data_IF_218215497301
#
_entry.id   IF_218215497301
#
_cell.length_a   1.000
_cell.length_b   1.000
_cell.length_c   1.000
_cell.angle_alpha   90.00
_cell.angle_beta   90.00
_cell.angle_gamma   90.00
#
_symmetry.space_group_name_H-M   'P 1'
#
loop_
_entity.id
_entity.type
_entity.pdbx_description
1 polymer ?
#
# COMPACT_ATOMS: atom_id res chain seq x y z
N UNK A 1 22.17 -2.50 14.74
CA UNK A 1 22.35 -3.40 15.84
C UNK A 1 20.48 -3.37 15.53
N UNK A 2 20.16 -4.88 15.73
CA UNK A 2 18.90 -5.35 15.75
C UNK A 2 17.90 -4.56 16.63
N UNK A 3 16.81 -4.87 17.12
CA UNK A 3 15.90 -4.54 17.98
C UNK A 3 16.32 -5.65 18.87
N UNK A 4 16.68 -7.02 18.53
CA UNK A 4 17.07 -8.13 19.42
C UNK A 4 18.12 -8.05 20.10
N UNK A 5 19.52 -7.67 19.87
CA UNK A 5 20.83 -7.38 20.15
C UNK A 5 20.67 -5.81 20.44
N UNK A 6 19.59 -5.19 20.81
CA UNK A 6 19.27 -3.46 21.37
C UNK A 6 18.92 -4.22 22.79
N UNK A 7 18.18 -5.01 23.10
CA UNK A 7 17.44 -5.86 23.72
C UNK A 7 17.99 -6.82 24.71
N UNK A 8 18.93 -8.02 24.20
CA UNK A 8 19.88 -8.71 24.92
C UNK A 8 20.13 -8.36 26.39
N UNK A 9 19.84 -8.80 27.41
CA UNK A 9 20.22 -9.10 28.77
C UNK A 9 19.33 -7.89 29.60
N UNK A 10 18.72 -6.72 29.46
CA UNK A 10 17.75 -6.12 30.35
C UNK A 10 16.45 -5.79 29.58
N UNK A 11 15.40 -5.67 30.58
CA UNK A 11 14.16 -5.81 30.79
C UNK A 11 13.82 -4.33 29.49
N UNK A 12 12.90 -4.66 28.86
CA UNK A 12 12.05 -3.19 28.35
C UNK A 12 11.41 -2.45 29.46
N UNK A 13 10.92 -0.99 29.41
CA UNK A 13 10.23 -0.74 30.38
C UNK A 13 8.67 -1.21 29.73
N UNK A 14 8.36 -1.66 31.26
CA UNK A 14 7.18 -1.89 31.45
C UNK A 14 6.21 -0.82 32.28
N UNK A 15 4.89 -0.98 32.12
CA UNK A 15 3.92 -0.43 32.53
C UNK A 15 4.45 -0.01 34.60
N UNK A 16 5.21 -0.38 34.74
CA UNK A 16 5.33 -0.55 36.68
C UNK A 16 6.88 0.17 36.81
N UNK A 17 7.50 0.03 35.03
CA UNK A 17 9.01 0.51 35.26
C UNK A 17 8.77 2.66 35.69
N UNK A 18 9.51 2.53 36.76
CA UNK A 18 9.53 4.01 36.96
C UNK A 18 9.94 4.96 35.58
N UNK A 19 9.40 6.31 36.03
CA UNK A 19 9.83 6.87 34.38
C UNK A 19 11.26 7.04 34.39
N UNK A 20 11.93 7.66 35.31
CA UNK A 20 13.41 7.96 35.25
C UNK A 20 14.23 6.79 34.82
N UNK A 21 13.35 5.26 35.46
CA UNK A 21 14.17 4.38 34.97
C UNK A 21 14.28 4.32 33.52
N UNK A 22 12.82 4.13 32.91
CA UNK A 22 12.60 4.16 31.44
C UNK A 22 13.30 5.18 30.37
N UNK A 23 13.19 6.41 31.07
CA UNK A 23 14.17 7.61 30.37
C UNK A 23 15.53 7.45 30.60
N UNK A 24 16.08 6.75 31.09
CA UNK A 24 17.19 6.11 31.44
C UNK A 24 17.79 4.95 29.91
N UNK A 25 16.81 3.91 30.72
CA UNK A 25 16.93 2.92 29.12
C UNK A 25 16.93 3.60 28.06
N UNK A 26 15.84 4.31 27.42
CA UNK A 26 15.89 5.09 26.33
C UNK A 26 16.39 5.46 25.62
N UNK A 27 16.99 6.75 26.46
CA UNK A 27 18.45 7.53 26.54
C UNK A 27 19.27 6.46 26.05
N UNK A 28 19.89 5.83 27.33
CA UNK A 28 21.04 4.99 27.50
C UNK A 28 21.31 4.30 25.99
N UNK A 29 20.19 3.11 26.02
CA UNK A 29 19.76 2.15 24.53
C UNK A 29 19.97 2.94 23.23
N UNK A 30 19.15 3.48 23.54
CA UNK A 30 18.40 3.99 21.82
C UNK A 30 19.00 5.26 21.33
N UNK A 31 19.47 6.17 22.49
CA UNK A 31 19.64 7.85 22.01
C UNK A 31 18.37 8.66 21.32
N UNK A 32 17.53 7.63 22.30
CA UNK A 32 16.12 8.24 22.08
C UNK A 32 15.82 9.78 22.73
N UNK A 33 15.12 10.71 21.88
CA UNK A 33 14.21 11.93 22.50
C UNK A 33 13.03 11.31 23.03
N UNK A 34 12.22 10.65 22.53
CA UNK A 34 10.82 10.61 22.78
C UNK A 34 10.90 8.94 22.72
N UNK A 35 10.10 8.49 24.39
CA UNK A 35 9.56 7.57 24.51
C UNK A 35 8.88 6.75 24.38
N UNK A 36 7.96 5.96 23.74
CA UNK A 36 6.61 5.35 24.01
C UNK A 36 6.91 3.56 24.52
N UNK A 37 5.99 3.51 25.23
CA UNK A 37 6.01 2.13 25.62
C UNK A 37 4.98 1.37 26.61
N UNK A 38 4.31 0.58 26.91
CA UNK A 38 3.33 -0.11 27.70
C UNK A 38 2.87 -1.62 27.32
N UNK A 39 1.67 -2.11 27.67
CA UNK A 39 1.05 -3.19 27.54
C UNK A 39 0.02 -3.35 26.73
N UNK A 40 -0.26 -4.17 26.00
CA UNK A 40 -1.47 -4.23 24.80
C UNK A 40 -1.75 -5.99 25.03
N UNK A 41 -3.43 -5.99 24.82
CA UNK A 41 -3.93 -6.75 25.02
C UNK A 41 -4.84 -7.14 24.18
N UNK A 42 -5.30 -8.32 23.88
CA UNK A 42 -7.01 -8.22 23.15
C UNK A 42 -7.74 -8.13 24.24
N UNK A 43 -9.10 -7.86 23.34
CA UNK A 43 -10.23 -7.62 24.04
C UNK A 43 -11.68 -7.56 23.23
N UNK A 44 -11.87 -8.85 22.86
CA UNK A 44 -12.88 -8.90 22.13
C UNK A 44 -12.28 -9.36 20.49
N UNK A 45 -12.84 -8.58 19.34
CA UNK A 45 -11.88 -8.93 18.00
C UNK A 45 -10.97 -7.92 17.72
N UNK A 46 -10.66 -7.13 19.09
CA UNK A 46 -10.20 -5.90 19.21
C UNK A 46 -8.62 -6.10 19.98
N UNK A 47 -7.94 -4.98 20.41
CA UNK A 47 -6.94 -4.81 21.37
C UNK A 47 -7.16 -2.99 22.28
N UNK A 48 -6.39 -3.58 23.51
CA UNK A 48 -6.74 -2.74 24.00
C UNK A 48 -5.43 -2.05 24.88
N UNK A 49 -4.71 -0.88 25.09
CA UNK A 49 -3.32 -0.68 24.59
C UNK A 49 -3.43 0.42 25.77
N UNK A 50 -2.75 -0.31 26.87
CA UNK A 50 -2.08 1.01 27.83
C UNK A 50 -0.52 1.73 27.65
N UNK A 51 -0.60 2.78 27.33
CA UNK A 51 0.77 3.32 26.64
C UNK A 51 0.70 4.56 27.78
N UNK A 52 2.38 4.48 27.64
CA UNK A 52 3.36 5.32 28.13
C UNK A 52 3.89 6.23 27.35
N UNK A 53 3.71 7.57 27.23
CA UNK A 53 4.72 8.35 26.76
C UNK A 53 5.60 9.35 26.96
N UNK A 54 6.80 9.97 26.61
CA UNK A 54 7.47 10.95 27.55
C UNK A 54 8.17 11.53 26.13
N UNK A 55 8.48 12.90 26.33
CA UNK A 55 10.15 13.44 25.67
C UNK A 55 10.68 13.58 27.08
N UNK A 56 11.64 12.80 26.47
CA UNK A 56 13.16 12.14 27.73
C UNK A 56 13.82 13.81 28.02
N UNK A 57 13.74 14.48 27.07
CA UNK A 57 14.74 15.28 27.22
C UNK A 57 13.60 16.73 28.12
N UNK A 58 12.69 16.50 28.52
CA UNK A 58 11.75 17.72 29.41
C UNK A 58 11.19 16.97 30.24
N UNK A 59 10.94 15.51 30.60
CA UNK A 59 9.68 14.60 30.97
C UNK A 59 10.37 13.40 31.76
N UNK A 60 11.59 13.40 32.05
CA UNK A 60 12.33 12.27 32.89
C UNK A 60 11.95 11.83 33.76
N UNK A 61 11.42 12.63 34.62
CA UNK A 61 10.76 11.89 36.27
C UNK A 61 9.18 11.50 35.54
N UNK A 62 8.42 11.56 34.65
CA UNK A 62 7.23 11.55 34.12
C UNK A 62 6.51 11.32 32.79
N UNK A 63 6.28 10.75 32.76
CA UNK A 63 5.63 10.10 31.44
C UNK A 63 4.35 11.69 30.88
N UNK A 64 4.72 12.11 29.84
CA UNK A 64 3.59 13.21 29.22
C UNK A 64 2.34 12.13 28.94
N UNK A 65 2.64 11.28 28.40
CA UNK A 65 0.61 10.58 28.52
C UNK A 65 1.02 9.28 29.13
N UNK A 66 -0.25 8.83 29.65
CA UNK A 66 -0.82 7.72 30.44
C UNK A 66 -1.72 7.45 30.51
N UNK A 67 -2.19 7.24 29.20
CA UNK A 67 -3.45 6.42 29.21
C UNK A 67 -4.18 5.40 27.92
N UNK A 68 -5.23 4.52 28.60
CA UNK A 68 -5.98 3.51 27.67
C UNK A 68 -6.41 3.88 26.21
N UNK A 69 -6.15 3.13 25.23
CA UNK A 69 -6.89 2.87 23.89
C UNK A 69 -7.46 1.77 23.89
N UNK A 70 -8.52 1.80 23.14
CA UNK A 70 -8.90 1.04 22.50
C UNK A 70 -9.05 1.06 21.08
N UNK A 71 -8.57 0.06 20.85
CA UNK A 71 -8.95 -0.50 18.71
C UNK A 71 -9.60 -1.46 18.37
N UNK A 72 -10.67 -1.18 17.95
CA UNK A 72 -11.57 -2.55 17.28
C UNK A 72 -10.79 -3.44 16.64
N UNK A 73 -9.93 -3.12 16.00
CA UNK A 73 -8.95 -3.90 14.89
C UNK A 73 -7.46 -3.73 15.59
N UNK A 74 -7.14 -4.89 15.00
CA UNK A 74 -5.77 -5.00 15.86
C UNK A 74 -4.58 -4.34 14.96
N UNK A 75 -5.17 -3.51 13.91
CA UNK A 75 -4.22 -2.71 12.67
C UNK A 75 -4.10 -1.27 13.13
N UNK A 76 -5.04 -1.10 13.76
CA UNK A 76 -5.47 0.63 14.37
C UNK A 76 -4.24 0.93 15.52
N UNK A 77 -3.49 -0.02 16.07
CA UNK A 77 -1.88 -0.17 16.87
C UNK A 77 -1.54 1.25 16.66
N UNK A 78 -0.84 1.17 15.05
CA UNK A 78 0.03 1.84 14.23
C UNK A 78 -0.87 3.43 14.16
N UNK A 79 -1.70 3.63 13.91
CA UNK A 79 -2.64 5.01 14.37
C UNK A 79 -2.63 5.46 15.67
N UNK A 80 -2.72 4.47 16.53
CA UNK A 80 -2.64 4.56 18.15
C UNK A 80 -1.40 5.81 18.44
N UNK A 81 -0.41 4.69 17.71
CA UNK A 81 1.28 5.26 18.26
C UNK A 81 1.30 6.51 17.15
N UNK A 82 1.28 6.57 15.94
CA UNK A 82 1.29 7.59 15.50
C UNK A 82 0.16 9.23 16.09
N UNK A 83 -0.93 8.62 16.94
CA UNK A 83 -1.68 9.96 17.28
C UNK A 83 -1.03 10.74 18.60
N UNK A 84 -0.25 9.53 19.46
CA UNK A 84 0.84 9.86 20.55
C UNK A 84 2.06 10.42 20.27
N UNK A 85 2.84 9.81 19.05
CA UNK A 85 3.96 11.05 18.75
C UNK A 85 3.74 12.39 18.10
N UNK A 86 2.38 12.17 17.34
CA UNK A 86 1.97 13.41 16.85
C UNK A 86 1.69 14.83 18.37
N UNK A 87 1.03 14.19 19.68
CA UNK A 87 0.89 14.81 20.23
C UNK A 87 2.21 15.12 21.44
N UNK A 88 3.21 13.63 21.61
CA UNK A 88 4.38 14.07 22.33
C UNK A 88 4.97 15.03 21.68
N UNK A 89 4.97 15.41 20.20
CA UNK A 89 6.01 15.91 19.26
C UNK A 89 5.13 17.26 18.89
N UNK A 90 4.60 17.75 19.72
CA UNK A 90 3.18 18.93 19.17
C UNK A 90 3.17 19.22 17.38
N UNK A 91 4.19 18.02 17.17
CA UNK A 91 3.53 18.16 15.38
C UNK A 91 1.50 17.76 15.38
N UNK A 92 1.70 18.51 14.13
CA UNK A 92 0.05 17.92 13.48
C UNK A 92 0.18 17.39 12.60
N UNK A 93 -0.77 16.24 11.74
CA UNK A 93 -0.65 14.94 11.11
C UNK A 93 -1.02 16.15 9.77
N UNK A 94 0.14 15.89 8.93
CA UNK A 94 0.40 16.36 7.81
C UNK A 94 -1.29 15.89 7.00
N UNK A 95 -2.02 16.81 6.35
CA UNK A 95 -2.92 16.51 5.39
C UNK A 95 -2.71 15.68 4.57
N UNK A 96 -3.52 14.26 4.36
CA UNK A 96 -2.91 13.46 3.30
C UNK A 96 -3.71 14.34 2.72
N UNK A 97 -2.75 14.75 1.02
CA UNK A 97 -3.39 15.37 0.08
C UNK A 97 -4.80 14.40 -0.23
N UNK A 98 -5.43 15.52 -0.29
CA UNK A 98 -6.96 14.56 -0.60
C UNK A 98 -6.68 15.48 -2.44
N UNK A 99 -6.17 14.16 -3.14
CA UNK A 99 -6.65 13.98 -4.53
C UNK A 99 -7.83 14.51 -4.90
N UNK A 100 -8.40 15.60 -5.33
CA UNK A 100 -9.69 15.55 -5.66
C UNK A 100 -9.69 14.79 -7.31
N UNK A 101 -10.35 13.58 -7.56
CA UNK A 101 -10.66 13.15 -8.38
C UNK A 101 -11.63 13.90 -9.27
N UNK A 102 -12.40 14.45 -8.69
CA UNK A 102 -13.11 15.55 -10.02
C UNK A 102 -11.67 16.94 -10.55
N UNK A 103 -11.18 17.21 -9.60
CA UNK A 103 -9.99 18.68 -10.08
C UNK A 103 -9.09 17.45 -11.27
N UNK A 104 -8.72 16.33 -10.98
CA UNK A 104 -7.84 15.78 -11.72
C UNK A 104 -8.88 14.88 -13.10
N UNK A 105 -9.86 14.81 -12.80
CA UNK A 105 -10.59 14.62 -14.31
C UNK A 105 -10.92 15.63 -15.37
N UNK A 106 -10.88 16.36 -14.33
CA UNK A 106 -10.91 17.65 -15.59
C UNK A 106 -9.60 18.27 -16.07
N UNK A 107 -8.43 17.70 -16.26
CA UNK A 107 -6.92 17.95 -16.78
C UNK A 107 -7.03 16.64 -18.21
N UNK A 108 -7.21 18.07 -19.20
CA UNK A 108 -7.01 17.35 -20.21
C UNK A 108 -5.88 16.91 -20.46
N UNK A 109 -5.81 15.88 -21.84
CA UNK A 109 -4.75 15.23 -22.10
C UNK A 109 -4.56 15.16 -23.42
N UNK A 110 -3.48 14.76 -24.31
CA UNK A 110 -3.06 14.62 -25.15
C UNK A 110 -2.36 13.39 -25.98
N UNK A 111 -2.60 12.92 -27.21
CA UNK A 111 -1.75 11.67 -27.56
C UNK A 111 -2.66 10.57 -27.12
N UNK A 112 -2.01 9.75 -27.97
CA UNK A 112 -2.36 8.34 -27.99
C UNK A 112 -2.37 7.62 -26.28
N UNK A 113 -3.81 6.91 -25.92
CA UNK A 113 -3.56 5.74 -24.94
C UNK A 113 -1.80 5.06 -24.46
N UNK A 114 -1.35 5.37 -23.39
CA UNK A 114 0.21 4.41 -23.28
C UNK A 114 0.14 2.74 -22.87
N UNK A 115 -0.73 3.04 -21.82
CA UNK A 115 -1.27 1.59 -21.43
C UNK A 115 -1.81 0.33 -22.58
N UNK A 116 -0.93 -0.64 -22.50
CA UNK A 116 -1.70 -1.59 -23.78
C UNK A 116 -2.49 -2.23 -23.20
N UNK A 117 -3.57 -2.87 -23.76
CA UNK A 117 -4.95 -3.17 -23.29
C UNK A 117 -4.99 -2.70 -21.97
N UNK A 118 -5.72 -1.62 -21.74
CA UNK A 118 -5.19 -1.51 -20.26
C UNK A 118 -7.13 -1.82 -19.86
N UNK A 119 -8.11 -1.96 -20.83
CA UNK A 119 -9.31 -2.66 -20.51
C UNK A 119 -9.64 -4.28 -20.74
N UNK A 120 -8.39 -4.52 -20.62
CA UNK A 120 -8.01 -6.03 -20.60
C UNK A 120 -9.12 -6.98 -21.67
N UNK A 121 -9.42 -6.71 -22.92
CA UNK A 121 -10.45 -7.33 -23.83
C UNK A 121 -9.12 -7.75 -24.42
N UNK A 122 -7.97 -8.43 -25.04
CA UNK A 122 -7.08 -9.29 -25.78
C UNK A 122 -6.29 -9.60 -25.21
N UNK A 123 -6.05 -10.83 -25.33
CA UNK A 123 -5.46 -11.61 -24.80
C UNK A 123 -5.64 -13.64 -25.05
N UNK A 124 -5.38 -14.20 -24.47
CA UNK A 124 -5.23 -15.50 -24.91
C UNK A 124 -5.70 -16.47 -23.54
N UNK A 125 -4.25 -16.80 -22.88
CA UNK A 125 -4.43 -17.16 -21.09
C UNK A 125 -4.21 -16.16 -20.11
N UNK A 126 -3.60 -15.21 -21.01
CA UNK A 126 -3.04 -13.94 -20.28
C UNK A 126 -4.02 -12.43 -20.89
N UNK A 127 -4.47 -11.46 -20.17
CA UNK A 127 -4.28 -9.65 -21.05
C UNK A 127 -3.15 -9.96 -21.31
N UNK A 128 -3.14 -9.43 -23.57
CA UNK A 128 -1.52 -9.55 -23.55
C UNK A 128 -0.95 -7.49 -23.21
N UNK A 129 -0.07 -7.56 -22.82
CA UNK A 129 0.51 -6.22 -22.30
C UNK A 129 0.19 -6.39 -21.05
N UNK A 130 0.19 -7.06 -20.58
CA UNK A 130 0.03 -7.29 -18.70
C UNK A 130 1.28 -9.09 -18.39
N UNK A 131 1.06 -9.01 -17.41
CA UNK A 131 2.43 -10.42 -16.81
C UNK A 131 1.37 -11.82 -16.88
N UNK A 132 1.70 -12.47 -16.95
CA UNK A 132 0.42 -13.92 -17.07
C UNK A 132 0.37 -14.17 -15.45
N UNK A 133 -1.19 -14.15 -15.95
CA UNK A 133 -1.93 -14.76 -14.36
C UNK A 133 -1.23 -15.93 -13.88
N UNK A 134 -1.42 -15.91 -12.66
CA UNK A 134 -1.29 -17.32 -11.40
C UNK A 134 -2.60 -18.11 -11.45
N UNK A 135 -3.31 -17.60 -11.82
CA UNK A 135 -4.84 -18.81 -11.65
C UNK A 135 -5.08 -19.45 -9.67
N UNK A 136 -4.51 -18.36 -9.32
CA UNK A 136 -4.70 -18.47 -7.76
C UNK A 136 -5.30 -17.12 -6.94
N UNK A 137 -4.21 -16.38 -7.15
CA UNK A 137 -4.94 -15.15 -6.85
C UNK A 137 -4.99 -13.85 -7.57
N UNK A 138 -4.76 -14.15 -9.25
CA UNK A 138 -4.96 -13.67 -10.37
C UNK A 138 -5.17 -13.88 -11.58
N UNK A 139 -6.90 -13.45 -11.82
CA UNK A 139 -7.93 -14.19 -12.81
C UNK A 139 -7.68 -13.20 -13.91
N UNK A 140 -8.27 -13.77 -15.00
CA UNK A 140 -8.74 -12.83 -16.26
C UNK A 140 -10.08 -12.92 -16.37
N UNK A 141 -10.96 -12.47 -16.53
CA UNK A 141 -12.74 -12.80 -16.48
C UNK A 141 -14.03 -11.90 -16.93
N UNK A 142 -14.84 -12.17 -17.27
CA UNK A 142 -15.84 -11.28 -18.12
C UNK A 142 -16.69 -10.50 -17.14
N UNK A 143 -16.03 -10.35 -15.85
CA UNK A 143 -16.72 -9.35 -15.07
C UNK A 143 -16.70 -8.04 -14.78
N UNK A 144 -16.08 -7.38 -16.03
CA UNK A 144 -15.38 -6.45 -16.09
C UNK A 144 -16.78 -4.99 -16.93
N UNK A 145 -15.91 -4.05 -16.84
CA UNK A 145 -17.27 -2.69 -16.77
C UNK A 145 -16.87 -1.91 -18.46
N UNK A 146 -17.85 -2.34 -19.66
CA UNK A 146 -18.16 -3.64 -19.50
C UNK A 146 -17.26 -4.51 -20.35
N UNK A 147 -17.41 -5.73 -20.46
CA UNK A 147 -16.46 -6.70 -20.90
C UNK A 147 -15.56 -7.33 -19.74
N UNK A 148 -14.30 -8.01 -19.87
CA UNK A 148 -13.33 -8.40 -18.95
C UNK A 148 -12.72 -7.45 -18.18
N UNK A 149 -11.80 -8.20 -16.82
CA UNK A 149 -11.20 -7.51 -16.14
C UNK A 149 -10.23 -8.27 -15.43
N UNK A 150 -9.41 -7.57 -14.59
CA UNK A 150 -8.47 -8.50 -13.71
C UNK A 150 -8.99 -8.48 -12.11
N UNK A 151 -9.11 -9.91 -12.15
CA UNK A 151 -9.60 -10.29 -10.84
C UNK A 151 -8.52 -10.78 -10.10
N UNK A 152 -8.49 -10.29 -8.43
CA UNK A 152 -7.27 -10.43 -7.64
C UNK A 152 -8.33 -10.76 -6.37
N UNK A 153 -7.68 -11.98 -6.04
CA UNK A 153 -8.51 -12.74 -4.96
C UNK A 153 -7.24 -12.63 -3.82
N UNK A 154 -7.35 -12.10 -3.28
CA UNK A 154 -5.93 -12.32 -1.59
C UNK A 154 -6.65 -13.09 -0.44
N UNK A 155 -7.45 -13.50 -0.57
CA UNK A 155 -8.01 -14.29 0.75
C UNK A 155 -7.88 -15.53 -0.47
N UNK A 156 -6.21 -15.96 0.74
CA UNK A 156 -5.66 -17.26 0.07
C UNK A 156 -4.89 -17.13 1.20
N UNK A 157 -4.55 -18.70 1.75
CA UNK A 157 -3.08 -18.85 2.56
C UNK A 157 -2.36 -18.84 2.14
N UNK A 158 -1.29 -17.98 2.85
CA UNK A 158 0.12 -17.58 2.57
C UNK A 158 0.64 -18.73 2.31
N UNK A 159 0.50 -19.60 2.68
CA UNK A 159 1.87 -21.13 2.78
C UNK A 159 1.08 -21.77 1.54
N UNK A 160 0.09 -21.65 1.08
CA UNK A 160 -0.24 -22.46 -0.21
C UNK A 160 0.03 -21.34 -1.32
N UNK A 161 -0.09 -20.23 -1.35
CA UNK A 161 0.14 -19.20 -2.16
C UNK A 161 2.13 -19.45 -2.22
N UNK A 162 2.50 -19.65 -1.21
CA UNK A 162 3.79 -20.07 -1.45
C UNK A 162 4.09 -20.59 -2.04
N UNK A 163 3.74 -21.83 -1.66
CA UNK A 163 4.06 -23.22 -2.47
C UNK A 163 3.19 -23.24 -4.23
N UNK A 164 2.36 -22.49 -4.75
CA UNK A 164 2.06 -21.92 -5.89
C UNK A 164 2.75 -21.21 -6.56
N UNK A 165 2.96 -20.27 -6.02
CA UNK A 165 4.43 -19.22 -6.77
C UNK A 165 5.80 -20.26 -6.98
N UNK A 166 6.13 -21.04 -6.19
CA UNK A 166 6.95 -22.23 -6.64
C UNK A 166 6.84 -22.73 -7.88
N UNK A 167 5.61 -23.59 -8.28
CA UNK A 167 5.44 -23.88 -9.40
C UNK A 167 5.48 -22.99 -10.13
N UNK A 168 4.29 -22.05 -10.16
CA UNK A 168 4.03 -21.09 -11.57
C UNK A 168 5.53 -20.16 -11.69
N UNK A 169 6.29 -20.03 -11.06
CA UNK A 169 7.46 -19.35 -11.22
C UNK A 169 8.46 -20.22 -12.15
N UNK A 170 8.30 -21.81 -11.97
CA UNK A 170 8.80 -23.10 -12.30
C UNK A 170 8.24 -23.54 -13.73
N UNK A 171 6.77 -22.76 -14.36
CA UNK A 171 6.63 -22.47 -15.65
C UNK A 171 5.39 -23.12 -15.47
N UNK A 172 4.47 -23.71 -13.97
CA UNK A 172 3.27 -24.00 -14.12
C UNK A 172 2.13 -23.27 -14.43
N UNK A 173 1.19 -23.76 -15.78
CA UNK A 173 0.17 -23.07 -16.31
C UNK A 173 -1.03 -22.45 -15.30
N UNK A 174 -1.82 -21.33 -15.57
CA UNK A 174 -2.66 -20.96 -14.70
C UNK A 174 -3.79 -21.91 -14.25
N UNK A 175 -4.00 -22.45 -14.76
CA UNK A 175 -4.97 -23.98 -14.93
C UNK A 175 -4.83 -24.97 -14.04
N UNK A 176 -3.56 -25.23 -13.69
CA UNK A 176 -3.08 -26.04 -12.67
C UNK A 176 -3.19 -25.37 -11.72
N UNK A 177 -3.48 -24.36 -11.14
CA UNK A 177 -3.46 -23.36 -10.05
C UNK A 177 -4.41 -24.60 -9.11
N UNK A 178 -4.28 -24.87 -7.50
CA UNK A 178 -4.92 -25.42 -7.00
C UNK A 178 -6.31 -24.39 -6.29
N UNK A 179 -7.28 -24.67 -5.85
CA UNK A 179 -8.09 -24.27 -5.44
C UNK A 179 -7.91 -24.01 -4.43
N UNK A 180 -7.85 -22.41 -3.65
CA UNK A 180 -7.30 -22.23 -2.44
C UNK A 180 -8.64 -22.82 -1.40
N UNK A 181 -7.76 -23.27 -0.12
CA UNK A 181 -8.59 -23.91 0.90
C UNK A 181 -9.29 -22.27 1.65
N UNK A 182 -10.45 -22.73 2.09
CA UNK A 182 -11.36 -21.54 2.46
C UNK A 182 -10.57 -21.25 3.95
N UNK A 183 -10.41 -19.70 4.08
CA UNK A 183 -9.11 -19.23 5.10
C UNK A 183 -10.78 -19.25 6.18
N UNK A 184 -10.19 -19.64 7.54
CA UNK A 184 -10.74 -18.93 8.65
C UNK A 184 -10.39 -17.95 9.48
N UNK A 185 -10.85 -17.62 11.06
CA UNK A 185 -10.78 -16.76 11.60
C UNK A 185 -10.02 -15.01 11.34
N UNK A 186 -8.95 -14.79 12.08
CA UNK A 186 -9.07 -13.59 11.79
C UNK A 186 -7.95 -13.32 10.26
N UNK A 187 -8.22 -14.24 9.46
CA UNK A 187 -7.03 -13.96 8.14
C UNK A 187 -5.72 -13.29 7.87
N UNK A 188 -4.75 -13.00 9.04
CA UNK A 188 -3.49 -12.57 9.24
C UNK A 188 -3.13 -13.15 8.42
N UNK A 189 -2.85 -14.70 8.59
CA UNK A 189 -1.87 -16.18 7.84
C UNK A 189 -2.28 -16.42 5.97
N UNK A 190 -3.13 -15.08 5.57
CA UNK A 190 -3.94 -15.07 4.38
C UNK A 190 -2.16 -14.03 3.54
N UNK A 191 -2.99 -14.38 2.05
CA UNK A 191 -2.16 -13.11 1.33
C UNK A 191 -1.98 -11.84 1.69
N UNK A 192 -3.76 -11.83 1.90
CA UNK A 192 -3.41 -10.46 2.49
C UNK A 192 -3.23 -9.86 3.58
N UNK A 193 -3.09 -10.88 4.49
CA UNK A 193 -2.65 -10.24 5.86
C UNK A 193 -0.80 -10.04 5.90
N UNK A 194 0.09 -10.81 4.73
CA UNK A 194 1.35 -10.70 4.78
C UNK A 194 2.16 -9.67 3.97
N UNK A 195 1.40 -9.99 2.63
CA UNK A 195 2.25 -9.38 1.67
C UNK A 195 1.51 -8.67 0.25
N UNK A 196 0.43 -9.15 0.14
CA UNK A 196 -0.44 -8.72 -1.16
C UNK A 196 -0.46 -8.92 -1.90
N UNK A 197 -1.06 -8.99 -3.25
CA UNK A 197 -0.94 -9.52 -4.53
C UNK A 197 -0.07 -8.50 -5.65
N UNK A 198 0.18 -8.80 -6.19
CA UNK A 198 0.88 -7.70 -7.49
C UNK A 198 0.77 -7.63 -8.96
N UNK A 199 -0.02 -7.02 -9.93
CA UNK A 199 0.50 -7.28 -11.21
C UNK A 199 0.70 -6.27 -12.23
N UNK A 200 1.14 -6.63 -12.71
CA UNK A 200 2.36 -6.13 -13.42
C UNK A 200 1.84 -5.53 -15.15
N UNK A 201 2.16 -4.39 -15.08
CA UNK A 201 1.76 -3.96 -17.07
C UNK A 201 3.01 -4.27 -18.12
N UNK A 202 3.23 -4.82 -19.20
CA UNK A 202 4.55 -4.44 -19.66
C UNK A 202 4.98 -2.98 -19.38
N UNK A 203 6.23 -2.85 -19.99
CA UNK A 203 6.93 -1.24 -20.13
C UNK A 203 5.86 -0.07 -20.81
N UNK A 204 5.88 1.09 -19.91
CA UNK A 204 5.32 2.23 -20.75
C UNK A 204 6.14 3.13 -20.46
N UNK A 205 6.37 3.52 -22.00
CA UNK A 205 7.01 4.88 -22.32
C UNK A 205 7.06 6.15 -22.16
N UNK A 206 7.59 6.82 -21.26
CA UNK A 206 7.72 8.06 -20.40
C UNK A 206 8.28 9.30 -21.22
N UNK A 207 8.35 10.08 -21.25
CA UNK A 207 9.00 11.22 -21.77
C UNK A 207 9.41 12.41 -20.62
N UNK A 208 10.46 13.03 -20.89
CA UNK A 208 11.31 13.95 -19.58
C UNK A 208 10.29 15.22 -19.72
N UNK A 209 9.84 16.04 -18.85
CA UNK A 209 9.52 17.06 -18.68
C UNK A 209 7.73 16.70 -18.46
N UNK A 210 7.49 15.79 -18.52
CA UNK A 210 5.83 15.29 -18.48
C UNK A 210 5.35 15.02 -17.32
N UNK A 211 3.89 15.29 -17.67
CA UNK A 211 3.17 14.81 -16.62
C UNK A 211 1.93 14.07 -17.19
N UNK A 212 1.33 13.20 -16.44
CA UNK A 212 0.65 12.43 -16.70
C UNK A 212 -0.81 11.42 -15.98
N UNK A 213 -1.84 12.00 -17.14
CA UNK A 213 -2.92 11.78 -15.68
C UNK A 213 -2.92 9.72 -16.39
N UNK A 214 -3.36 9.49 -14.55
CA UNK A 214 -3.22 7.98 -14.88
C UNK A 214 -4.98 7.25 -14.44
N UNK A 215 -5.49 6.54 -14.67
CA UNK A 215 -6.96 6.20 -13.86
C UNK A 215 -6.82 4.42 -14.38
N UNK A 216 -7.68 4.08 -13.42
CA UNK A 216 -8.30 2.85 -13.26
C UNK A 216 -9.60 2.74 -12.71
N UNK A 217 -10.48 1.69 -13.33
CA UNK A 217 -11.63 1.37 -12.72
C UNK A 217 -11.44 0.65 -11.45
N UNK A 218 -12.02 0.54 -10.73
CA UNK A 218 -12.26 -0.63 -9.63
C UNK A 218 -13.50 -0.87 -8.88
N UNK A 219 -13.50 -1.73 -8.44
CA UNK A 219 -14.80 -2.37 -7.90
C UNK A 219 -13.97 -3.48 -6.45
N UNK A 220 -14.34 -3.05 -5.32
CA UNK A 220 -14.04 -4.18 -4.14
C UNK A 220 -13.87 -3.52 -3.02
N UNK A 221 -13.57 -3.90 -1.96
CA UNK A 221 -13.45 -3.58 -0.90
C UNK A 221 -12.95 -2.58 -0.69
N UNK A 222 -12.76 -1.61 0.21
CA UNK A 222 -11.85 -0.56 0.97
C UNK A 222 -12.19 0.25 2.48
N UNK A 223 -11.02 0.28 2.77
CA UNK A 223 -11.10 0.92 4.29
C UNK A 223 -10.49 2.29 4.43
N UNK A 224 -10.79 3.05 5.42
CA UNK A 224 -9.68 4.41 5.16
C UNK A 224 -8.60 4.11 5.32
N UNK A 225 -8.17 3.33 5.68
CA UNK A 225 -6.73 2.85 6.18
C UNK A 225 -6.00 1.84 5.03
N UNK A 226 -7.00 1.03 4.50
CA UNK A 226 -6.35 -0.14 3.68
C UNK A 226 -7.42 0.04 2.62
N UNK A 227 -6.78 0.52 1.50
CA UNK A 227 -7.31 0.43 -0.13
C UNK A 227 -6.09 -0.29 -1.15
N UNK A 228 -6.70 -0.99 -2.51
CA UNK A 228 -5.92 -1.21 -3.02
C UNK A 228 -5.38 0.13 -3.96
N UNK A 229 -3.89 -0.25 -4.50
CA UNK A 229 -3.42 0.96 -4.83
C UNK A 229 -2.51 0.03 -6.51
N UNK A 230 -2.82 1.38 -7.39
CA UNK A 230 -2.07 1.56 -8.50
C UNK A 230 -0.76 1.99 -8.48
N UNK A 231 0.43 1.56 -7.96
CA UNK A 231 1.70 1.93 -8.14
C UNK A 231 2.16 2.29 -9.47
N UNK A 232 2.39 3.55 -9.93
CA UNK A 232 3.49 4.04 -11.25
C UNK A 232 5.09 4.26 -10.84
N UNK A 233 5.55 2.99 -11.04
CA UNK A 233 7.42 2.79 -10.86
C UNK A 233 7.78 2.90 -11.74
N UNK A 234 8.79 3.81 -11.81
CA UNK A 234 9.48 3.96 -12.71
C UNK A 234 11.11 3.21 -12.66
N UNK A 235 11.47 2.62 -13.58
CA UNK A 235 12.29 1.55 -13.65
C UNK A 235 13.74 2.66 -14.72
N UNK A 236 14.72 1.77 -14.17
CA UNK A 236 16.33 2.48 -14.74
C UNK A 236 17.44 1.44 -14.68
N UNK A 237 18.27 1.21 -15.63
CA UNK A 237 19.48 0.63 -15.14
C UNK A 237 20.46 1.12 -14.16
N UNK A 238 20.70 0.47 -12.92
CA UNK A 238 21.59 1.17 -12.07
C UNK A 238 22.65 -0.23 -11.78
N UNK A 239 23.68 0.29 -12.18
CA UNK A 239 25.04 -0.90 -11.93
C UNK A 239 24.57 -1.89 -13.08
N UNK A 240 23.61 -2.19 -14.11
CA UNK A 240 23.24 -2.95 -15.18
C UNK A 240 22.19 -4.04 -14.60
N UNK A 241 21.57 -3.46 -13.61
CA UNK A 241 20.39 -4.29 -13.08
C UNK A 241 18.98 -3.18 -13.12
N UNK A 242 18.08 -3.85 -13.38
CA UNK A 242 16.63 -2.67 -13.34
C UNK A 242 16.88 -2.30 -11.98
N UNK A 243 16.26 -1.25 -11.55
CA UNK A 243 15.81 -0.91 -10.27
C UNK A 243 14.53 0.03 -10.29
N UNK A 244 14.02 0.25 -9.49
CA UNK A 244 12.77 1.35 -8.91
C UNK A 244 13.65 2.31 -8.94
N UNK A 245 13.70 3.99 -9.54
CA UNK A 245 13.98 4.91 -8.96
C UNK A 245 13.01 5.98 -9.07
N UNK A 246 12.00 5.54 -9.01
CA UNK A 246 10.79 6.61 -9.00
C UNK A 246 9.22 5.71 -8.28
N UNK A 247 8.60 5.97 -7.48
CA UNK A 247 7.75 5.04 -6.88
C UNK A 247 6.58 6.23 -6.20
N UNK A 248 5.32 6.05 -7.06
CA UNK A 248 3.95 6.99 -7.12
C UNK A 248 3.04 6.32 -6.75
N UNK A 249 1.82 6.07 -6.63
CA UNK A 249 0.63 5.44 -6.35
C UNK A 249 -0.62 5.98 -6.30
N UNK A 250 -1.76 5.76 -7.37
CA UNK A 250 -3.18 5.95 -6.70
C UNK A 250 -3.41 5.44 -5.88
N UNK A 251 -3.90 5.90 -5.15
CA UNK A 251 -5.05 4.94 -3.87
C UNK A 251 -6.10 5.08 -4.45
N UNK A 252 -6.80 3.48 -4.37
CA UNK A 252 -8.06 2.96 -5.18
C UNK A 252 -8.95 2.93 -4.05
N UNK A 253 -9.91 4.08 -3.71
CA UNK A 253 -11.04 3.79 -2.54
C UNK A 253 -12.15 3.39 -3.18
N UNK A 254 -13.25 3.12 -2.85
CA UNK A 254 -14.30 2.61 -3.47
C UNK A 254 -15.42 2.77 -2.50
N UNK A 255 -16.38 3.67 -2.24
CA UNK A 255 -17.14 4.40 -1.72
C UNK A 255 -18.39 3.28 -1.48
N UNK A 256 -18.71 2.68 -2.73
CA UNK A 256 -19.89 1.54 -3.13
C UNK A 256 -18.97 0.20 -2.09
N UNK A 257 -17.85 0.20 -1.83
CA UNK A 257 -17.64 -1.08 -0.51
C UNK A 257 -17.60 -2.63 -1.98
N UNK A 258 -17.34 -2.51 -3.17
CA UNK A 258 -17.37 -3.28 -3.99
C UNK A 258 -18.63 -3.73 -4.78
N UNK A 259 -19.69 -3.12 -4.13
CA UNK A 259 -20.88 -3.27 -4.72
C UNK A 259 -21.23 -2.20 -6.46
N UNK A 260 -20.28 -2.20 -7.10
CA UNK A 260 -20.20 -1.15 -7.90
C UNK A 260 -19.16 -0.77 -8.60
N UNK A 261 -18.79 -0.34 -9.66
CA UNK A 261 -16.94 0.18 -10.22
C UNK A 261 -17.77 1.48 -10.17
N UNK A 262 -15.77 2.23 -9.89
CA UNK A 262 -15.69 2.85 -9.50
C UNK A 262 -14.04 3.77 -10.22
N UNK A 263 -14.24 4.94 -11.02
CA UNK A 263 -12.82 5.01 -11.84
C UNK A 263 -12.09 5.98 -10.75
N UNK A 264 -11.06 5.75 -10.06
CA UNK A 264 -9.85 6.92 -9.69
C UNK A 264 -8.97 7.04 -11.23
N UNK A 265 -8.76 8.30 -10.31
CA UNK A 265 -7.64 9.17 -11.77
C UNK A 265 -6.85 10.01 -10.71
N UNK A 266 -6.04 10.08 -10.89
CA UNK A 266 -4.34 10.77 -10.10
C UNK A 266 -3.98 11.39 -11.38
N UNK A 267 -3.31 13.08 -11.33
CA UNK A 267 -1.96 13.87 -12.06
C UNK A 267 -0.77 12.86 -11.30
N UNK A 268 0.18 12.21 -11.94
CA UNK A 268 1.56 12.29 -11.92
C UNK A 268 2.64 12.95 -12.49
N UNK A 269 3.00 14.24 -11.91
CA UNK A 269 4.04 15.03 -12.46
C UNK A 269 5.83 13.98 -11.77
N UNK A 270 6.79 13.40 -12.76
CA UNK A 270 8.10 12.92 -12.12
C UNK A 270 8.94 13.85 -12.04
N UNK A 271 9.45 14.11 -11.04
CA UNK A 271 10.43 15.20 -10.85
C UNK A 271 11.95 15.07 -11.82
N UNK A 272 12.40 16.17 -12.49
CA UNK A 272 13.09 16.28 -13.77
C UNK A 272 14.37 15.70 -13.21
N UNK A 273 14.98 15.71 -11.87
CA UNK A 273 16.52 14.78 -11.72
C UNK A 273 16.65 13.54 -11.17
N UNK A 274 15.00 12.90 -11.15
CA UNK A 274 14.54 11.59 -11.23
C UNK A 274 14.19 11.32 -13.16
N UNK A 275 12.99 12.15 -13.50
CA UNK A 275 12.93 11.59 -14.98
C UNK A 275 14.34 11.41 -15.60
N UNK A 276 14.99 12.07 -15.83
CA UNK A 276 16.54 12.02 -16.55
C UNK A 276 17.12 10.54 -16.46
N UNK A 277 16.40 9.68 -15.38
CA UNK A 277 17.25 8.51 -15.08
C UNK A 277 16.13 7.59 -15.77
N UNK A 278 14.66 7.75 -15.49
CA UNK A 278 13.71 6.67 -15.97
C UNK A 278 13.65 6.36 -17.51
N UNK A 279 13.67 4.79 -17.52
CA UNK A 279 13.80 4.39 -18.82
C UNK A 279 12.80 4.03 -19.30
N UNK A 280 11.94 3.24 -18.77
CA UNK A 280 10.05 3.55 -18.67
C UNK A 280 9.72 3.49 -17.19
N UNK A 281 8.29 3.59 -17.23
CA UNK A 281 7.46 2.77 -16.05
C UNK A 281 7.08 1.76 -16.06
N UNK A 282 6.28 1.28 -15.26
CA UNK A 282 5.27 -0.10 -15.06
C UNK A 282 4.36 0.67 -13.92
N UNK A 283 2.82 -0.14 -14.55
CA UNK A 283 1.81 0.43 -14.29
C UNK A 283 1.84 -1.26 -13.32
N UNK A 284 1.52 -1.05 -11.60
CA UNK A 284 1.49 -2.67 -10.89
C UNK A 284 0.26 -2.37 -9.76
N UNK A 285 -0.79 -3.16 -10.29
CA UNK A 285 -2.18 -3.26 -9.75
C UNK A 285 -1.79 -4.11 -8.27
N UNK A 286 -1.96 -3.55 -7.33
CA UNK A 286 -2.10 -4.07 -5.61
C UNK A 286 -3.30 -4.12 -5.13
N UNK A 287 -3.27 -5.21 -4.74
CA UNK A 287 -4.67 -5.32 -3.72
C UNK A 287 -4.05 -6.69 -2.43
N UNK A 288 -4.28 -6.17 -0.99
CA UNK A 288 -3.83 -6.67 -0.18
C UNK A 288 -5.18 -6.65 0.64
N UNK A 289 -5.30 -5.56 1.82
CA UNK A 289 -6.50 -5.41 2.99
C UNK A 289 -7.80 -4.86 2.38
N UNK A 290 -9.03 -5.46 3.15
CA UNK A 290 -9.25 -6.76 3.58
C UNK A 290 -9.20 -7.47 2.65
N UNK A 291 -8.77 -8.95 3.20
CA UNK A 291 -9.01 -10.09 2.84
C UNK A 291 -10.37 -10.06 1.84
N UNK A 292 -10.09 -10.57 0.78
CA UNK A 292 -11.47 -10.95 -0.45
C UNK A 292 -11.09 -10.79 -1.98
N UNK A 293 -12.08 -10.42 -2.79
CA UNK A 293 -11.95 -10.01 -4.42
C UNK A 293 -12.08 -8.88 -4.48
N UNK A 294 -10.81 -8.29 -5.69
CA UNK A 294 -11.13 -7.25 -5.72
C UNK A 294 -10.71 -7.29 -7.54
N UNK A 295 -11.73 -6.20 -8.40
CA UNK A 295 -11.83 -6.29 -9.68
C UNK A 295 -11.50 -4.86 -10.31
N UNK A 296 -10.16 -4.95 -10.92
CA UNK A 296 -9.81 -4.09 -11.84
C UNK A 296 -9.81 -3.46 -13.41
N UNK A 297 -10.28 -2.63 -14.24
CA UNK A 297 -10.62 -2.30 -15.49
C UNK A 297 -10.12 -1.02 -15.77
N UNK A 298 -9.81 -1.26 -17.31
CA UNK A 298 -9.86 0.33 -17.42
C UNK A 298 -8.77 1.21 -17.40
N UNK A 299 -7.61 0.76 -17.28
CA UNK A 299 -6.57 1.04 -16.71
C UNK A 299 -5.89 2.11 -17.68
N UNK A 300 -5.35 3.18 -17.55
CA UNK A 300 -5.43 4.65 -18.85
C UNK A 300 -4.06 5.07 -17.97
N UNK A 301 -3.10 5.36 -18.84
CA UNK A 301 -2.40 6.71 -18.54
C UNK A 301 -2.02 7.23 -20.15
N UNK A 302 -2.13 8.15 -20.16
CA UNK A 302 -2.35 9.54 -21.26
C UNK A 302 -1.18 10.86 -20.33
N UNK A 303 -0.81 11.42 -21.56
CA UNK A 303 0.22 12.82 -21.71
C UNK A 303 -0.56 13.89 -20.93
N UNK A 304 -0.43 15.09 -20.17
CA UNK A 304 -1.34 15.95 -19.60
C UNK A 304 -0.79 17.02 -20.74
N UNK A 305 -2.12 17.41 -21.32
CA UNK A 305 -1.93 18.71 -22.21
C UNK A 305 -0.93 19.90 -21.79
N UNK A 306 -0.11 20.56 -22.26
CA UNK A 306 1.34 21.64 -22.31
C UNK A 306 0.11 22.08 -21.15
N UNK A 307 0.62 23.04 -19.89
CA UNK A 307 0.28 24.40 -19.38
C UNK A 307 -1.13 23.69 -18.62
N UNK A 308 -1.32 22.30 -18.88
CA UNK A 308 -2.75 21.96 -18.10
C UNK A 308 -2.23 22.46 -16.54
N UNK A 309 -3.21 22.86 -16.12
CA UNK A 309 -3.30 23.49 -14.38
C UNK A 309 -3.46 21.96 -13.62
N UNK A 310 -2.21 21.68 -13.20
CA UNK A 310 -2.15 20.51 -12.32
C UNK A 310 -2.74 21.10 -10.73
N UNK A 311 -3.56 20.13 -10.64
CA UNK A 311 -4.42 20.70 -9.39
C UNK A 311 -3.06 20.28 -8.00
N UNK A 312 -2.59 21.59 -7.51
CA UNK A 312 -1.27 20.96 -6.33
C UNK A 312 -2.44 21.09 -5.07
N UNK A 313 -2.41 20.37 -4.09
CA UNK A 313 -2.89 19.76 -2.78
C UNK A 313 -2.26 21.28 -2.26
N UNK A 314 -3.51 21.92 -1.30
CA UNK A 314 -2.64 22.93 -0.40
C UNK A 314 -1.24 22.31 0.63
N UNK A 315 -0.68 23.19 0.44
CA UNK A 315 0.83 22.53 1.06
C UNK A 315 0.51 23.31 2.26
#
# INVERSE_FOLDING_TARGET
MSFSEAMAGAAAPTLETPAADAARILKDRFSARYGLWGAVRPEGAGLVMDVRGMDIKTSAEKPVIGRTFSAAEKQLVNPVQDDILLELTGRKKKPVPEASPEADAGVLTVGPELVKNGGFETGAATPEGWQRIDGQTTFWTDDGNPGKCLKINTDVYHDEWVEWQKKYKAGAAADQAPAPTPTTGPKYDTVAGIYGVAYDSEPVPVAPGKAYKVSIGYRGRSTDFFFPKLFIRGWAKVGGEDRVVYDAYLALRCQAQGKGWESNVRIVEIPADVQSKIEYVKLKIYAYWPPGTFCFDNVSMKECAPGAAIPRPAR
#
